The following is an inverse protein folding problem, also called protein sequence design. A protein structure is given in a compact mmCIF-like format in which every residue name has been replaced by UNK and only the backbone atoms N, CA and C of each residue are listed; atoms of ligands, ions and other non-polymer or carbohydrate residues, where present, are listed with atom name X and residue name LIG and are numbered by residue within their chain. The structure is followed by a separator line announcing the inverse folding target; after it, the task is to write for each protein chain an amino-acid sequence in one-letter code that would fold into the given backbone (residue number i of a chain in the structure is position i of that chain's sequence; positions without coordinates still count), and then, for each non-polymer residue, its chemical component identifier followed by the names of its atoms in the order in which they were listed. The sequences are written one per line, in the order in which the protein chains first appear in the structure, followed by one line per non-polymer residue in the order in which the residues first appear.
data_IF_256692649807
#
_entry.id   IF_256692649807
#
_cell.length_a   1.000
_cell.length_b   1.000
_cell.length_c   1.000
_cell.angle_alpha   90.00
_cell.angle_beta   90.00
_cell.angle_gamma   90.00
#
_symmetry.space_group_name_H-M   'P 1'
#
loop_
_entity.id
_entity.type
_entity.pdbx_description
1 polymer ?
#
# COMPACT_ATOMS: atom_id res chain seq x y z
N UNK A 1 15.92 -10.54 18.23
CA UNK A 1 15.03 -9.16 17.48
C UNK A 1 13.68 -9.77 16.74
N UNK A 2 13.33 -8.44 16.46
CA UNK A 2 11.97 -9.03 16.51
C UNK A 2 11.76 -9.53 14.43
N UNK A 3 11.10 -10.40 14.34
CA UNK A 3 11.26 -10.96 12.90
C UNK A 3 10.87 -9.73 11.85
N UNK A 4 11.78 -10.19 10.45
CA UNK A 4 11.46 -9.27 9.57
C UNK A 4 11.07 -10.59 8.85
N UNK A 5 9.71 -10.71 8.12
CA UNK A 5 9.03 -11.34 7.24
C UNK A 5 9.32 -11.06 6.07
N UNK A 6 10.13 -11.73 5.18
CA UNK A 6 10.23 -11.27 3.42
C UNK A 6 10.22 -13.03 2.58
N UNK A 7 9.63 -12.38 1.75
CA UNK A 7 9.41 -13.40 0.81
C UNK A 7 10.65 -13.54 -0.75
N UNK A 8 11.17 -14.78 -0.65
CA UNK A 8 12.33 -14.76 -1.99
C UNK A 8 11.06 -15.32 -2.93
N UNK A 9 11.55 -15.24 -4.42
CA UNK A 9 11.02 -15.19 -5.68
C UNK A 9 12.19 -15.70 -6.62
N UNK A 10 12.62 -17.10 -6.94
CA UNK A 10 13.20 -17.22 -7.71
C UNK A 10 13.05 -17.92 -8.98
N UNK A 11 12.79 -16.88 -9.46
CA UNK A 11 12.50 -16.61 -11.49
C UNK A 11 12.97 -17.39 -12.35
N UNK A 12 13.78 -18.28 -12.18
CA UNK A 12 14.69 -19.00 -12.71
C UNK A 12 13.59 -20.35 -12.49
N UNK A 13 13.26 -20.67 -11.86
CA UNK A 13 12.14 -22.35 -11.16
C UNK A 13 10.82 -22.03 -10.71
N UNK A 14 10.34 -20.98 -11.33
CA UNK A 14 8.69 -20.37 -11.84
C UNK A 14 8.16 -20.60 -13.04
N UNK A 15 7.42 -21.57 -13.20
CA UNK A 15 7.03 -22.38 -14.36
C UNK A 15 5.21 -21.80 -14.76
N UNK A 16 5.34 -20.61 -13.80
CA UNK A 16 3.36 -20.04 -14.49
C UNK A 16 2.73 -21.10 -14.07
N UNK A 17 2.39 -22.13 -13.74
CA UNK A 17 1.90 -23.09 -13.45
C UNK A 17 0.13 -22.46 -12.97
N UNK A 18 0.17 -21.30 -11.75
CA UNK A 18 -0.84 -20.57 -11.71
C UNK A 18 -1.69 -21.31 -10.07
N UNK A 19 -0.07 -22.58 -9.72
CA UNK A 19 -0.64 -22.93 -8.26
C UNK A 19 -0.93 -22.15 -7.25
N UNK A 20 -0.13 -21.12 -7.19
CA UNK A 20 -0.31 -20.01 -6.31
C UNK A 20 -0.98 -19.06 -6.52
N UNK A 21 -1.36 -18.81 -7.37
CA UNK A 21 -2.60 -17.54 -7.47
C UNK A 21 -4.07 -18.81 -7.07
N UNK A 22 -3.96 -19.50 -7.82
CA UNK A 22 -5.47 -20.31 -7.26
C UNK A 22 -5.34 -20.76 -5.27
N UNK A 23 -4.77 -21.11 -4.33
CA UNK A 23 -4.14 -20.92 -3.04
C UNK A 23 -4.80 -20.01 -2.59
N UNK A 24 -3.96 -19.04 -3.44
CA UNK A 24 -4.58 -17.37 -2.74
C UNK A 24 -5.72 -17.20 -2.37
N UNK A 25 -6.44 -17.50 -3.28
CA UNK A 25 -7.56 -17.45 -3.99
C UNK A 25 -8.42 -18.06 -3.26
N UNK A 26 -8.06 -19.47 -2.83
CA UNK A 26 -9.03 -20.05 -2.20
C UNK A 26 -9.06 -19.99 -0.38
N UNK A 27 -7.42 -19.42 0.04
CA UNK A 27 -7.21 -19.21 1.30
C UNK A 27 -8.00 -17.64 1.94
N UNK A 28 -8.45 -16.61 0.74
CA UNK A 28 -8.84 -15.83 0.81
C UNK A 28 -10.35 -15.23 0.43
N UNK A 29 -11.30 -16.19 -0.31
CA UNK A 29 -12.19 -16.53 -0.37
C UNK A 29 -11.90 -15.27 -1.67
N UNK A 30 -11.10 -15.01 -2.81
CA UNK A 30 -10.97 -14.11 -3.32
C UNK A 30 -12.06 -14.10 -4.46
N UNK A 31 -12.78 -13.00 -4.81
CA UNK A 31 -13.94 -12.81 -5.85
C UNK A 31 -13.16 -13.03 -7.07
N UNK A 32 -14.06 -13.82 -8.03
CA UNK A 32 -13.87 -13.91 -9.69
C UNK A 32 -12.98 -12.99 -10.00
N UNK A 33 -12.22 -12.86 -11.11
CA UNK A 33 -11.56 -11.45 -11.50
C UNK A 33 -10.39 -11.07 -10.99
N UNK A 34 -10.68 -11.31 -9.71
CA UNK A 34 -9.56 -10.91 -8.79
C UNK A 34 -8.68 -11.41 -8.58
N UNK A 35 -7.33 -11.08 -8.15
CA UNK A 35 -6.66 -11.74 -7.45
C UNK A 35 -5.63 -10.74 -6.40
N UNK A 36 -4.70 -11.81 -5.55
CA UNK A 36 -3.75 -11.11 -4.72
C UNK A 36 -2.32 -11.21 -4.67
N UNK A 37 -2.14 -12.23 -5.59
CA UNK A 37 -0.27 -12.26 -6.03
C UNK A 37 -0.74 -12.78 -7.91
N UNK A 38 0.13 -12.46 -8.30
CA UNK A 38 0.30 -12.74 -10.18
C UNK A 38 1.46 -13.42 -10.16
N UNK A 39 1.13 -13.96 -11.70
CA UNK A 39 2.46 -14.05 -12.39
C UNK A 39 3.01 -13.25 -13.06
N UNK A 40 3.70 -12.18 -13.65
CA UNK A 40 4.42 -11.86 -14.82
C UNK A 40 4.90 -12.24 -16.04
N UNK A 41 4.14 -12.27 -17.36
CA UNK A 41 5.63 -12.35 -18.15
C UNK A 41 5.94 -11.54 -18.78
N UNK A 42 7.08 -11.80 -19.08
CA UNK A 42 7.69 -10.85 -19.99
C UNK A 42 8.66 -11.41 -21.22
N UNK A 43 8.35 -11.59 -22.21
CA UNK A 43 9.17 -12.28 -23.23
C UNK A 43 9.53 -10.80 -23.70
N UNK A 44 11.33 -11.45 -23.71
CA UNK A 44 12.38 -10.63 -24.82
C UNK A 44 12.96 -11.40 -25.82
N UNK A 45 13.98 -10.44 -26.83
CA UNK A 45 14.75 -11.16 -27.53
C UNK A 45 16.17 -11.02 -26.70
N UNK A 46 16.52 -12.14 -26.48
CA UNK A 46 18.55 -12.65 -25.55
C UNK A 46 18.94 -11.89 -26.76
N UNK A 47 20.59 -11.76 -26.16
CA UNK A 47 21.76 -11.39 -26.82
C UNK A 47 21.75 -12.49 -27.98
N UNK A 48 21.44 -13.51 -28.39
CA UNK A 48 21.78 -14.64 -29.15
C UNK A 48 20.23 -14.55 -30.93
N UNK A 49 19.23 -13.29 -30.25
CA UNK A 49 18.37 -13.20 -31.25
C UNK A 49 17.37 -14.10 -31.33
N UNK A 50 17.58 -15.22 -30.26
CA UNK A 50 16.44 -15.95 -29.87
C UNK A 50 15.29 -15.60 -28.93
N UNK A 51 13.68 -15.68 -29.10
CA UNK A 51 13.13 -15.43 -27.87
C UNK A 51 12.92 -16.04 -26.51
N UNK A 52 12.84 -15.36 -25.35
CA UNK A 52 13.32 -15.84 -24.49
C UNK A 52 11.98 -15.36 -23.21
N UNK A 53 11.53 -15.89 -22.25
CA UNK A 53 10.49 -15.54 -21.06
C UNK A 53 11.50 -15.30 -20.23
N UNK A 54 10.85 -14.57 -19.47
CA UNK A 54 10.96 -14.27 -17.73
C UNK A 54 9.49 -14.21 -16.95
N UNK A 55 9.41 -15.09 -16.18
CA UNK A 55 8.41 -15.40 -15.11
C UNK A 55 8.90 -14.92 -13.55
N UNK A 56 7.68 -13.66 -13.35
CA UNK A 56 8.34 -12.96 -11.89
C UNK A 56 6.65 -13.15 -11.05
N UNK A 57 6.70 -13.77 -10.11
CA UNK A 57 5.88 -14.26 -9.35
C UNK A 57 5.90 -12.89 -8.67
N UNK A 58 4.69 -12.09 -8.40
CA UNK A 58 4.59 -10.94 -7.55
C UNK A 58 3.13 -11.14 -7.15
N UNK A 59 2.73 -9.86 -6.01
CA UNK A 59 2.24 -9.55 -4.58
C UNK A 59 2.58 -8.32 -4.34
N UNK A 60 1.90 -8.14 -3.07
CA UNK A 60 2.32 -6.97 -2.05
C UNK A 60 3.59 -6.98 -1.62
N UNK A 61 4.79 -6.11 -1.39
CA UNK A 61 5.76 -6.42 -1.45
C UNK A 61 6.22 -5.72 0.02
N UNK A 62 5.07 -5.60 0.92
CA UNK A 62 5.10 -5.60 2.21
C UNK A 62 6.23 -4.42 2.75
N UNK A 63 6.13 -3.20 1.84
CA UNK A 63 7.53 -2.24 1.63
C UNK A 63 7.43 -1.88 3.30
N UNK A 64 9.29 -1.56 3.60
CA UNK A 64 9.17 -0.71 4.42
C UNK A 64 8.95 0.41 4.74
N UNK A 65 8.90 1.09 3.61
CA UNK A 65 8.17 2.80 4.07
C UNK A 65 6.91 2.74 2.95
N UNK A 66 5.79 2.17 3.32
CA UNK A 66 4.78 1.73 2.79
C UNK A 66 3.73 3.31 2.48
N UNK A 67 3.98 3.36 1.18
CA UNK A 67 3.16 5.04 0.81
C UNK A 67 1.52 4.83 0.78
N UNK A 68 0.73 3.56 0.87
CA UNK A 68 -0.50 3.17 0.88
C UNK A 68 -0.84 3.38 2.34
N UNK A 69 0.56 2.99 3.40
CA UNK A 69 -0.11 2.98 4.96
C UNK A 69 -0.41 5.00 5.16
N UNK A 70 0.79 5.62 4.33
CA UNK A 70 1.09 7.18 4.56
C UNK A 70 -0.78 7.92 4.08
N UNK A 71 -1.13 7.35 3.32
CA UNK A 71 -2.11 7.73 2.22
C UNK A 71 -3.49 7.62 3.24
N UNK A 72 -3.39 6.77 3.90
CA UNK A 72 -4.78 6.24 4.45
C UNK A 72 -5.26 7.08 5.66
N UNK A 73 -6.49 7.85 5.18
CA UNK A 73 -6.78 8.63 6.19
C UNK A 73 -7.66 8.15 7.19
N UNK A 74 -7.88 7.12 7.13
CA UNK A 74 -9.03 6.46 8.44
C UNK A 74 -7.74 5.64 9.05
N UNK A 75 -6.67 5.36 9.06
CA UNK A 75 -5.44 4.66 9.53
C UNK A 75 -5.79 3.18 9.25
N UNK A 76 -6.20 2.93 8.36
CA UNK A 76 -7.00 1.10 8.42
C UNK A 76 -5.69 0.30 7.37
N UNK A 77 -4.84 1.29 6.95
CA UNK A 77 -3.46 0.46 6.90
C UNK A 77 -2.35 0.91 7.53
N UNK A 78 -2.10 -0.39 7.82
CA UNK A 78 -0.48 -0.08 9.05
C UNK A 78 0.23 -1.33 8.68
N UNK A 79 1.23 -1.03 9.49
CA UNK A 79 2.73 -2.04 9.42
C UNK A 79 2.67 -2.54 10.74
N UNK A 80 2.46 -3.85 10.92
CA UNK A 80 3.26 -4.96 12.20
C UNK A 80 4.90 -4.74 12.41
N UNK A 81 4.82 -4.72 13.30
CA UNK A 81 6.58 -4.79 13.86
C UNK A 81 7.34 -5.50 12.61
N UNK A 82 6.89 -6.75 12.80
CA UNK A 82 7.29 -7.55 11.51
C UNK A 82 7.88 -7.62 10.55
N UNK A 83 6.91 -6.62 10.02
CA UNK A 83 7.73 -5.69 8.45
C UNK A 83 5.90 -6.50 7.50
N UNK A 84 4.78 -7.01 8.27
CA UNK A 84 3.66 -7.61 7.56
C UNK A 84 2.76 -5.79 7.28
N UNK A 85 2.84 -5.24 5.97
CA UNK A 85 1.76 -4.66 6.05
C UNK A 85 0.45 -5.37 6.21
N UNK A 86 -0.65 -4.12 6.66
CA UNK A 86 -2.08 -5.33 6.85
C UNK A 86 -3.15 -4.09 6.16
N UNK A 87 -4.43 -4.27 6.52
CA UNK A 87 -5.58 -3.31 5.95
C UNK A 87 -6.72 -3.88 6.98
N UNK A 88 -6.83 -3.10 8.47
CA UNK A 88 -8.27 -3.47 9.04
C UNK A 88 -9.12 -3.22 8.38
N UNK A 89 -10.30 -4.44 8.05
CA UNK A 89 -10.97 -4.35 7.39
C UNK A 89 -12.48 -3.07 8.04
N UNK A 90 -12.39 -3.31 9.51
CA UNK A 90 -13.26 -2.84 10.24
C UNK A 90 -13.62 -1.25 9.90
N UNK A 91 -12.25 -0.36 9.64
CA UNK A 91 -12.06 0.72 9.92
C UNK A 91 -11.79 1.17 8.04
N UNK A 92 -11.61 0.31 7.36
CA UNK A 92 -11.59 0.82 5.76
C UNK A 92 -12.83 1.24 5.47
N UNK A 93 -12.68 2.02 4.75
CA UNK A 93 -14.25 3.47 4.04
C UNK A 93 -14.07 2.62 2.69
N UNK A 94 -12.82 2.12 2.24
CA UNK A 94 -13.09 2.02 0.65
C UNK A 94 -12.71 3.15 0.03
N UNK A 95 -12.26 4.00 0.22
CA UNK A 95 -12.02 5.35 -0.36
C UNK A 95 -10.61 5.53 -1.63
N UNK A 96 -10.29 4.24 -1.87
CA UNK A 96 -9.13 3.73 -2.95
C UNK A 96 -7.77 4.33 -2.91
N UNK A 97 -7.58 5.40 -2.13
CA UNK A 97 -6.57 6.47 -2.53
C UNK A 97 -5.14 5.61 -1.71
N UNK A 98 -5.39 4.69 -1.11
CA UNK A 98 -4.03 4.06 -1.12
C UNK A 98 -3.71 2.68 -2.38
N UNK A 99 -4.63 2.58 -3.43
CA UNK A 99 -4.61 1.54 -4.73
C UNK A 99 -3.54 2.79 -5.49
N UNK A 100 -3.53 3.84 -5.71
CA UNK A 100 -2.94 4.35 -7.12
C UNK A 100 -1.67 4.72 -6.16
N UNK A 101 -1.59 4.64 -4.67
CA UNK A 101 -0.21 4.81 -3.95
C UNK A 101 0.74 3.68 -4.02
N UNK A 102 0.24 2.58 -4.70
CA UNK A 102 1.05 1.43 -4.50
C UNK A 102 1.95 1.24 -5.33
N UNK A 103 3.14 1.21 -5.62
CA UNK A 103 3.85 1.55 -6.86
C UNK A 103 4.11 0.23 -7.78
N UNK A 104 3.48 -1.11 -6.96
CA UNK A 104 3.80 -2.37 -7.30
C UNK A 104 2.13 -2.32 -7.90
N UNK A 105 0.96 -1.76 -8.11
CA UNK A 105 -0.33 -2.10 -8.36
C UNK A 105 -0.53 -3.60 -7.63
N UNK A 106 -0.71 -3.25 -6.12
CA UNK A 106 -0.56 -4.23 -5.27
C UNK A 106 -2.10 -4.31 -4.49
N UNK A 107 -2.93 -3.56 -4.35
CA UNK A 107 -4.20 -3.27 -4.06
C UNK A 107 -5.14 -3.14 -5.10
N UNK A 108 -6.48 -3.63 -4.69
CA UNK A 108 -7.77 -3.36 -5.16
C UNK A 108 -9.08 -2.93 -4.21
N UNK A 109 -10.00 -2.26 -4.49
CA UNK A 109 -11.33 -2.24 -3.72
C UNK A 109 -12.15 -3.92 -3.97
N UNK A 110 -12.28 -4.75 -2.97
CA UNK A 110 -12.86 -5.52 -2.65
C UNK A 110 -14.46 -5.33 -2.89
N UNK A 111 -15.11 -5.67 -4.22
CA UNK A 111 -16.61 -5.43 -4.80
C UNK A 111 -17.60 -5.87 -3.49
N UNK A 112 -17.67 -7.04 -3.39
CA UNK A 112 -18.23 -7.76 -2.03
C UNK A 112 -18.34 -7.05 -0.34
N UNK A 113 -16.99 -6.90 -0.23
CA UNK A 113 -16.68 -5.78 0.97
C UNK A 113 -16.72 -4.47 1.11
N UNK A 114 -16.26 -3.74 0.05
CA UNK A 114 -16.44 -2.25 -0.07
C UNK A 114 -14.85 -1.91 1.22
N UNK A 115 -14.00 -2.86 1.02
CA UNK A 115 -12.76 -2.54 1.61
C UNK A 115 -11.39 -2.87 0.75
N UNK A 116 -10.29 -2.40 1.23
CA UNK A 116 -8.97 -2.58 0.04
C UNK A 116 -8.72 -4.15 0.76
N UNK A 117 -8.51 -4.84 -0.17
CA UNK A 117 -7.68 -6.19 -0.71
C UNK A 117 -6.47 -6.17 -1.04
N UNK A 118 -5.54 -7.14 -0.40
CA UNK A 118 -4.11 -7.10 -1.22
C UNK A 118 -3.48 -7.95 -0.24
N UNK A 119 -2.53 -9.20 -0.87
CA UNK A 119 -1.47 -9.57 -0.24
C UNK A 119 -0.98 -8.95 1.37
N UNK A 120 -1.81 -10.64 2.33
CA UNK A 120 -0.76 -10.48 3.73
C UNK A 120 0.01 -11.30 4.06
N UNK A 121 0.86 -11.93 3.53
CA UNK A 121 1.79 -13.16 3.47
C UNK A 121 1.00 -13.84 4.40
N UNK A 122 -0.33 -13.71 3.87
CA UNK A 122 -1.14 -15.12 4.66
C UNK A 122 -1.32 -15.23 6.47
N UNK A 123 -0.65 -14.01 6.82
CA UNK A 123 -1.22 -13.32 8.08
C UNK A 123 -1.55 -14.59 8.92
N UNK A 124 -3.32 -15.04 9.12
CA UNK A 124 -3.60 -15.90 9.93
C UNK A 124 -2.75 -17.20 10.14
N UNK A 125 -1.60 -17.75 9.12
CA UNK A 125 -1.05 -19.11 8.68
C UNK A 125 0.36 -18.54 9.53
N UNK A 126 0.77 -17.51 9.12
CA UNK A 126 2.07 -17.20 10.02
C UNK A 126 2.35 -17.17 11.04
N UNK A 127 0.84 -16.65 11.87
CA UNK A 127 0.63 -16.68 13.21
C UNK A 127 0.40 -18.07 14.10
N UNK A 128 0.19 -19.26 13.44
CA UNK A 128 0.36 -20.01 13.48
C UNK A 128 1.28 -21.27 13.35
N UNK A 129 2.15 -20.22 12.66
CA UNK A 129 3.64 -21.43 12.19
C UNK A 129 3.35 -21.57 11.25
N UNK A 130 2.59 -21.91 10.26
CA UNK A 130 2.33 -22.10 8.98
C UNK A 130 2.98 -21.34 8.25
N UNK A 131 3.48 -21.82 6.50
CA UNK A 131 3.42 -21.48 5.82
C UNK A 131 2.42 -20.70 4.98
N UNK A 132 2.89 -19.52 4.08
CA UNK A 132 1.59 -19.34 3.67
C UNK A 132 1.15 -20.23 1.39
N UNK A 133 0.33 -19.71 1.56
CA UNK A 133 -0.88 -20.86 0.71
C UNK A 133 -0.02 -21.17 -0.05
N UNK A 134 0.72 -19.81 -0.83
CA UNK A 134 1.46 -19.36 -2.22
C UNK A 134 2.76 -20.21 -2.33
N UNK A 135 3.36 -20.29 -1.09
CA UNK A 135 4.49 -21.11 -0.74
C UNK A 135 4.13 -22.34 -0.62
N UNK A 136 3.85 -23.00 -0.38
CA UNK A 136 3.18 -24.44 0.26
C UNK A 136 2.73 -24.65 -0.72
N UNK A 137 1.72 -24.69 -1.59
CA UNK A 137 1.42 -25.00 -3.38
C UNK A 137 2.71 -24.84 -4.09
N UNK A 138 3.93 -24.48 -3.83
CA UNK A 138 4.61 -23.61 -5.52
C UNK A 138 5.38 -25.29 -5.85
N UNK A 139 4.98 -25.95 -6.79
CA UNK A 139 5.36 -27.35 -6.93
C UNK A 139 6.96 -26.90 -8.04
N UNK A 140 7.43 -25.84 -8.05
CA UNK A 140 8.94 -25.15 -8.63
C UNK A 140 9.80 -24.69 -7.41
N UNK A 141 9.38 -25.26 -6.35
CA UNK A 141 9.78 -23.97 -4.98
C UNK A 141 10.44 -22.63 -5.67
N UNK A 142 9.62 -21.80 -6.24
CA UNK A 142 10.03 -21.53 -6.91
C UNK A 142 10.17 -19.55 -5.78
N UNK A 143 9.30 -19.92 -4.79
CA UNK A 143 8.96 -18.89 -3.91
C UNK A 143 9.39 -19.73 -2.52
N UNK A 144 9.69 -18.60 -1.47
CA UNK A 144 10.47 -19.20 -0.14
C UNK A 144 9.96 -17.92 1.06
N UNK A 145 9.64 -18.20 1.51
CA UNK A 145 9.24 -16.70 2.99
C UNK A 145 9.82 -17.28 4.28
N UNK A 146 10.08 -16.43 5.30
CA UNK A 146 10.56 -16.95 5.97
C UNK A 146 11.04 -15.57 7.02
N UNK A 147 11.88 -15.88 8.13
CA UNK A 147 12.15 -14.45 8.50
C UNK A 147 13.85 -14.32 8.67
N UNK A 148 13.80 -13.39 7.98
CA UNK A 148 15.02 -12.86 7.59
C UNK A 148 16.37 -12.43 8.75
N UNK A 149 15.79 -12.12 10.00
CA UNK A 149 16.28 -11.84 11.12
C UNK A 149 16.98 -13.10 11.94
N UNK A 150 16.40 -14.14 11.42
CA UNK A 150 16.29 -15.45 12.32
C UNK A 150 17.93 -16.31 10.94
N UNK A 151 19.15 -16.39 11.93
CA UNK A 151 19.93 -17.09 11.22
C UNK A 151 19.69 -18.06 10.30
N UNK A 152 19.20 -18.57 11.91
CA UNK A 152 19.09 -20.66 11.06
C UNK A 152 17.82 -20.36 9.44
N UNK A 153 16.68 -19.61 9.27
CA UNK A 153 15.89 -19.57 8.30
C UNK A 153 16.55 -19.98 7.05
N UNK A 154 15.88 -20.31 6.02
CA UNK A 154 16.04 -20.92 4.91
C UNK A 154 16.10 -19.85 3.87
N UNK A 155 15.52 -18.56 4.08
CA UNK A 155 15.33 -17.36 3.86
C UNK A 155 16.93 -16.29 4.04
N UNK A 156 17.21 -16.47 5.15
CA UNK A 156 18.55 -15.51 5.89
C UNK A 156 19.97 -16.32 5.24
N UNK A 157 19.71 -17.83 5.02
CA UNK A 157 20.81 -18.11 4.08
C UNK A 157 20.53 -18.54 2.90
N UNK A 158 19.46 -18.27 2.52
CA UNK A 158 19.64 -18.33 0.91
C UNK A 158 19.86 -16.49 0.33
N UNK A 159 19.97 -15.68 1.45
CA UNK A 159 19.86 -13.83 1.23
C UNK A 159 21.27 -13.78 0.84
N UNK A 160 22.33 -14.95 1.66
CA UNK A 160 23.73 -14.89 2.02
C UNK A 160 24.09 -15.43 0.85
N UNK A 161 24.26 -16.41 0.06
CA UNK A 161 24.21 -17.33 -0.62
C UNK A 161 23.86 -17.02 -2.23
N UNK A 162 22.77 -16.10 -2.62
CA UNK A 162 23.08 -15.99 -3.89
C UNK A 162 22.92 -14.00 -3.77
N UNK A 163 22.82 -13.86 -5.13
CA UNK A 163 22.62 -12.06 -5.47
C UNK A 163 21.12 -12.03 -5.95
N UNK A 164 20.28 -11.55 -4.86
CA UNK A 164 19.20 -11.15 -5.08
C UNK A 164 18.64 -9.42 -5.39
N UNK A 165 18.05 -9.74 -5.97
CA UNK A 165 17.12 -8.17 -6.26
C UNK A 165 16.22 -7.76 -6.36
N UNK A 166 15.94 -6.37 -5.46
CA UNK A 166 14.23 -5.82 -5.21
C UNK A 166 14.17 -4.91 -6.35
N UNK A 167 12.45 -5.06 -6.64
CA UNK A 167 12.07 -4.04 -7.74
C UNK A 167 12.05 -2.57 -7.19
N UNK A 168 13.51 -2.05 -7.50
CA UNK A 168 13.12 -0.62 -6.99
C UNK A 168 13.70 0.03 -7.84
N UNK A 169 13.11 1.36 -8.29
CA UNK A 169 13.86 2.56 -9.32
C UNK A 169 14.62 3.56 -8.34
N UNK A 170 15.50 4.40 -9.00
CA UNK A 170 15.86 5.95 -8.63
C UNK A 170 14.66 6.35 -7.94
N UNK A 171 13.74 6.59 -8.39
CA UNK A 171 12.64 7.35 -7.88
C UNK A 171 11.85 6.73 -7.11
N UNK A 172 11.46 5.14 -7.03
CA UNK A 172 10.62 4.20 -6.13
C UNK A 172 11.85 3.44 -5.21
N UNK A 173 12.28 3.98 -3.98
CA UNK A 173 13.14 2.74 -3.20
C UNK A 173 12.32 3.00 -1.87
N UNK A 174 11.31 2.45 -1.80
CA UNK A 174 10.68 1.95 -0.32
C UNK A 174 10.84 1.03 0.59
N UNK A 175 11.97 0.08 0.11
CA UNK A 175 12.38 -0.99 0.87
C UNK A 175 11.76 -2.19 0.47
N UNK A 176 11.02 -2.75 -0.42
CA UNK A 176 10.45 -3.84 -0.80
C UNK A 176 10.60 -5.06 0.09
N UNK A 177 9.99 -5.79 0.61
CA UNK A 177 10.57 -7.19 1.18
C UNK A 177 10.39 -8.55 0.11
N UNK A 178 10.62 -8.02 -0.81
CA UNK A 178 10.33 -9.28 -2.04
C UNK A 178 11.79 -8.92 -2.36
N UNK A 179 12.31 -10.11 -2.97
CA UNK A 179 13.60 -10.56 -3.21
C UNK A 179 13.65 -11.52 -4.38
N UNK A 180 14.23 -11.07 -5.72
CA UNK A 180 13.97 -11.60 -7.14
C UNK A 180 15.84 -12.14 -7.47
N UNK A 181 15.56 -13.52 -7.48
CA UNK A 181 16.64 -13.86 -8.29
C UNK A 181 16.10 -14.48 -9.71
N UNK A 182 17.27 -14.13 -10.56
CA UNK A 182 17.42 -14.20 -11.65
C UNK A 182 18.32 -14.94 -12.86
N UNK A 183 19.19 -15.14 -11.75
CA UNK A 183 20.40 -15.99 -12.37
C UNK A 183 21.40 -15.04 -13.08
N UNK A 184 21.25 -13.54 -12.95
CA UNK A 184 22.22 -13.03 -13.52
C UNK A 184 21.59 -11.81 -14.10
N UNK A 185 20.02 -12.33 -15.22
CA UNK A 185 19.50 -11.93 -16.27
C UNK A 185 19.46 -10.28 -16.00
N UNK A 186 18.98 -8.96 -16.34
CA UNK A 186 18.38 -8.14 -15.71
C UNK A 186 17.09 -8.24 -15.58
N UNK A 187 16.54 -7.11 -14.58
CA UNK A 187 15.06 -7.49 -14.19
C UNK A 187 14.26 -6.29 -15.49
N UNK A 188 13.29 -6.96 -16.40
CA UNK A 188 12.44 -6.23 -17.19
C UNK A 188 11.90 -5.08 -16.77
N UNK A 189 11.72 -3.58 -17.73
CA UNK A 189 10.94 -2.62 -17.21
C UNK A 189 9.41 -2.66 -16.67
N UNK A 190 8.81 -3.74 -17.24
CA UNK A 190 7.66 -3.90 -17.44
C UNK A 190 7.41 -5.08 -16.29
N UNK A 191 7.98 -5.22 -15.13
CA UNK A 191 7.95 -5.59 -13.91
C UNK A 191 8.33 -4.77 -12.65
N UNK A 192 9.02 -3.18 -13.36
CA UNK A 192 9.23 -2.53 -12.20
C UNK A 192 8.41 -1.76 -11.44
N UNK A 193 8.26 -1.23 -10.63
CA UNK A 193 7.51 -0.47 -10.27
C UNK A 193 7.04 1.09 -10.55
N UNK A 194 6.23 1.25 -11.24
CA UNK A 194 5.90 2.87 -11.33
C UNK A 194 5.84 3.80 -10.54
N UNK A 195 6.23 5.16 -10.83
CA UNK A 195 5.85 6.04 -10.03
C UNK A 195 4.23 6.37 -9.97
N UNK A 196 3.65 6.50 -9.31
CA UNK A 196 2.44 7.21 -9.12
C UNK A 196 2.82 8.80 -9.87
N UNK A 197 2.63 9.02 -10.76
CA UNK A 197 2.58 10.95 -11.19
C UNK A 197 1.41 11.62 -10.80
N UNK A 198 0.22 11.24 -10.42
CA UNK A 198 -1.24 11.49 -9.60
C UNK A 198 -1.04 11.99 -8.75
N UNK A 199 -0.10 12.01 -7.94
CA UNK A 199 0.11 12.44 -6.33
C UNK A 199 0.36 13.63 -6.91
N UNK A 200 -0.38 15.35 -6.35
CA UNK A 200 0.24 16.44 -6.07
C UNK A 200 1.10 15.59 -4.85
N UNK A 201 2.27 16.07 -5.10
CA UNK A 201 3.37 15.64 -4.48
C UNK A 201 3.25 16.19 -2.66
N UNK A 202 2.95 15.12 -2.07
CA UNK A 202 2.49 15.65 -0.67
C UNK A 202 3.32 16.58 -0.19
N UNK A 203 4.36 16.98 -1.03
CA UNK A 203 4.82 18.24 -0.16
C UNK A 203 4.31 19.36 -1.09
N UNK A 204 3.66 19.94 -1.92
CA UNK A 204 2.57 20.48 -1.83
C UNK A 204 1.51 20.95 -1.56
N UNK A 205 1.02 19.52 -1.43
CA UNK A 205 0.01 19.29 -0.26
C UNK A 205 0.04 19.70 1.13
N UNK A 206 1.44 19.55 1.60
CA UNK A 206 1.33 19.89 3.00
C UNK A 206 2.09 21.09 2.70
N UNK A 207 2.83 22.09 2.01
CA UNK A 207 3.61 22.68 2.23
C UNK A 207 2.59 24.51 1.59
N UNK A 208 1.67 23.81 1.10
CA UNK A 208 1.51 24.88 -0.04
C UNK A 208 -0.78 24.87 0.40
N UNK A 209 -1.08 23.57 -0.18
CA UNK A 209 -2.43 23.54 -0.23
C UNK A 209 -3.09 23.36 1.46
N UNK A 210 -2.64 22.77 1.99
CA UNK A 210 -2.82 22.83 3.29
C UNK A 210 -2.84 23.87 4.38
N UNK A 211 -1.66 24.85 4.49
CA UNK A 211 -1.67 26.20 4.68
C UNK A 211 -2.58 27.08 4.42
N UNK A 212 -3.21 26.97 2.80
CA UNK A 212 -3.92 28.07 2.47
C UNK A 212 -5.00 27.63 2.80
N UNK A 213 -5.91 26.51 2.55
CA UNK A 213 -6.76 25.82 3.18
C UNK A 213 -6.96 26.30 4.59
N UNK A 214 -6.35 26.07 5.50
CA UNK A 214 -6.16 26.47 6.59
C UNK A 214 -6.27 28.24 7.40
N UNK A 215 -5.69 29.07 6.42
CA UNK A 215 -5.86 30.50 6.46
C UNK A 215 -7.52 30.80 5.71
N UNK A 216 -7.71 30.14 4.74
CA UNK A 216 -9.08 30.53 4.20
C UNK A 216 -9.92 29.82 4.99
N UNK A 217 -10.11 28.63 5.60
CA UNK A 217 -10.82 28.62 6.73
C UNK A 217 -10.98 29.15 7.83
N UNK A 218 -9.49 29.78 8.08
CA UNK A 218 -10.08 31.05 9.71
C UNK A 218 -10.64 32.02 9.56
N UNK A 219 -9.85 32.67 7.59
CA UNK A 219 -10.74 34.05 7.23
C UNK A 219 -12.13 34.02 7.34
N UNK A 220 -12.51 32.85 6.88
CA UNK A 220 -13.83 32.76 6.89
C UNK A 220 -14.80 32.44 8.08
N UNK A 221 -14.36 32.20 9.19
CA UNK A 221 -14.75 32.07 10.25
C UNK A 221 -14.71 33.10 11.64
N UNK A 222 -14.07 33.71 11.17
CA UNK A 222 -13.46 35.35 12.02
C UNK A 222 -14.08 36.07 10.86
N UNK A 223 -15.13 36.12 9.59
CA UNK A 223 -15.74 36.91 9.17
C UNK A 223 -17.35 36.66 9.96
N UNK A 224 -17.85 35.14 9.52
CA UNK A 224 -19.15 34.73 10.56
C UNK A 224 -18.77 35.61 11.73
N UNK A 225 -18.06 34.93 12.72
CA UNK A 225 -18.38 35.83 14.15
C UNK A 225 -17.86 37.07 14.21
N UNK A 226 -17.36 37.80 13.68
CA UNK A 226 -17.49 39.30 13.52
C UNK A 226 -18.94 39.55 13.03
N UNK A 227 -19.35 39.29 11.84
CA UNK A 227 -20.72 39.60 11.59
C UNK A 227 -21.96 39.46 12.67
N UNK A 228 -21.94 37.82 13.18
CA UNK A 228 -22.61 37.63 14.28
C UNK A 228 -22.62 38.44 15.51
N UNK A 229 -21.64 38.78 16.32
CA UNK A 229 -21.07 40.13 16.84
C UNK A 229 -21.66 41.34 16.98
N UNK A 230 -21.44 42.04 15.85
CA UNK A 230 -21.86 43.10 15.12
C UNK A 230 -23.48 42.78 15.04
N UNK A 231 -24.41 42.10 15.01
CA UNK A 231 -25.45 41.61 14.83
C UNK A 231 -26.42 41.56 16.14
N UNK A 232 -25.13 41.11 17.30
CA UNK A 232 -25.80 40.90 18.57
C UNK A 232 -25.85 42.44 18.81
N UNK A 233 -24.58 43.20 18.96
CA UNK A 233 -24.28 44.89 19.37
C UNK A 233 -25.53 45.65 19.16
N UNK A 234 -25.74 45.01 17.17
CA UNK A 234 -26.62 46.62 17.06
C UNK A 234 -28.35 45.88 17.76
N UNK A 235 -28.37 44.84 17.69
CA UNK A 235 -29.57 44.30 18.42
C UNK A 235 -30.05 44.90 19.92
N UNK A 236 -28.87 45.20 20.22
CA UNK A 236 -28.73 45.49 22.19
C UNK A 236 -29.14 46.87 21.83
N UNK A 237 -28.56 47.98 20.41
CA UNK A 237 -28.83 48.84 20.67
C UNK A 237 -29.90 49.46 20.24
N UNK A 238 -30.65 48.20 19.94
CA UNK A 238 -31.90 48.56 19.37
C UNK A 238 -32.97 48.81 20.46
N UNK A 239 -32.60 47.65 21.27
CA UNK A 239 -33.71 47.14 22.66
C UNK A 239 -33.26 48.20 23.17
N UNK A 240 -32.43 48.97 23.86
CA UNK A 240 -32.04 50.23 24.13
C UNK A 240 -32.48 51.21 24.16
N UNK A 241 -32.71 51.90 22.47
CA UNK A 241 -33.27 52.85 22.23
C UNK A 241 -34.96 52.64 22.09
N UNK A 242 -35.12 52.04 22.05
CA UNK A 242 -36.68 51.42 22.07
C UNK A 242 -37.36 51.51 23.53
N UNK A 243 -36.73 50.97 24.76
CA UNK A 243 -36.90 50.68 26.13
C UNK A 243 -36.98 52.39 26.59
N UNK A 244 -35.82 53.61 25.94
CA UNK A 244 -35.53 54.64 26.08
C UNK A 244 -36.60 55.63 25.41
N UNK A 245 -37.47 55.32 24.70
CA UNK A 245 -38.53 55.87 23.92
C UNK A 245 -40.12 55.36 24.97
N UNK A 246 -40.33 54.80 25.70
CA UNK A 246 -41.25 54.43 26.02
C UNK A 246 -40.72 55.16 27.76
N UNK A 247 -39.97 56.08 28.49
CA UNK A 247 -39.89 56.96 29.26
C UNK A 247 -40.19 57.94 28.86
N UNK A 248 -40.69 58.74 28.11
CA UNK A 248 -40.95 60.03 27.34
C UNK A 248 -42.31 60.22 26.93
N UNK A 249 -43.73 59.51 27.46
CA UNK A 249 -44.79 59.58 27.37
C UNK A 249 -45.63 59.88 28.79
#
# INVERSE_FOLDING_TARGET
MVAKYVMLADTTRCINCKACEVACRAEWDTPLGYSRDWVKEVEYVNAKGLPEVQLFPGRCQHCDDPPCVEVCPSGASWKREDGIVLVDHAICSGCELCVPACPYDARWLNPVTNTISKCTFCQPRIDKGLQPACVETCVGRALIFGDANDPNSEVSQLLKAKEWQTLVTDEVNIGPNHYYYTAGKAIPDAVMPKLNERHLSGTLMENIVNPLGTLGIGGMMAVFLGAGIKKLIDRRQDVSNKEGSHEQH
#
